data_IF_330324613184
#
_entry.id   IF_330324613184
#
_cell.length_a   1.000
_cell.length_b   1.000
_cell.length_c   1.000
_cell.angle_alpha   90.00
_cell.angle_beta   90.00
_cell.angle_gamma   90.00
#
_symmetry.space_group_name_H-M   'P 1'
#
loop_
_entity.id
_entity.type
_entity.pdbx_description
1 polymer ?
#
# COMPACT_ATOMS: atom_id res chain seq x y z
N UNK A 1 -9.42 -4.61 5.20
CA UNK A 1 -8.98 -4.50 3.51
C UNK A 1 -9.95 -3.90 2.71
N UNK A 2 -11.47 -4.80 2.56
CA UNK A 2 -12.03 -3.99 1.62
C UNK A 2 -12.74 -3.11 1.92
N UNK A 3 -12.89 -2.86 3.12
CA UNK A 3 -14.02 -1.31 3.71
C UNK A 3 -12.75 -0.53 3.48
N UNK A 4 -11.65 -0.34 4.03
CA UNK A 4 -10.75 0.70 3.68
C UNK A 4 -10.92 1.00 2.05
N UNK A 5 -10.10 0.06 1.17
CA UNK A 5 -10.28 0.23 -0.06
C UNK A 5 -11.46 1.00 -0.70
N UNK A 6 -12.59 0.60 -0.28
CA UNK A 6 -13.82 1.08 -0.67
C UNK A 6 -13.83 2.12 -0.42
N UNK A 7 -13.43 2.68 0.94
CA UNK A 7 -13.81 4.35 1.16
C UNK A 7 -12.42 4.91 0.58
N UNK A 8 -11.60 4.32 0.39
CA UNK A 8 -10.48 5.74 0.00
C UNK A 8 -10.66 5.35 -2.51
N UNK A 9 -11.55 4.65 -2.75
CA UNK A 9 -12.13 4.78 -4.06
C UNK A 9 -13.04 5.81 -4.11
N UNK A 10 -14.06 6.28 -3.06
CA UNK A 10 -15.26 7.42 -3.07
C UNK A 10 -14.31 8.40 -2.92
N UNK A 11 -13.59 8.60 -2.07
CA UNK A 11 -12.42 9.95 -1.29
C UNK A 11 -12.27 10.51 -2.23
N UNK A 12 -12.77 12.19 -2.45
CA UNK A 12 -12.04 12.73 -3.43
C UNK A 12 -10.90 13.79 -2.60
N UNK A 13 -10.22 13.20 -1.64
CA UNK A 13 -8.61 13.92 -1.33
C UNK A 13 -7.77 12.66 -1.95
N UNK A 14 -8.52 11.60 -2.62
CA UNK A 14 -7.48 10.67 -3.18
C UNK A 14 -7.10 10.78 -4.35
N UNK A 15 -5.78 10.56 -4.49
CA UNK A 15 -4.75 10.45 -6.12
C UNK A 15 -5.67 9.70 -7.12
N UNK A 16 -5.63 9.88 -7.74
CA UNK A 16 -6.27 9.13 -8.70
C UNK A 16 -5.37 7.40 -8.79
N UNK A 17 -3.79 7.18 -8.78
CA UNK A 17 -3.38 6.06 -8.62
C UNK A 17 -3.52 5.49 -7.04
N UNK A 18 -3.78 6.02 -6.62
CA UNK A 18 -4.20 5.84 -5.37
C UNK A 18 -5.50 4.86 -5.30
N UNK A 19 -6.25 5.72 -5.91
CA UNK A 19 -7.75 5.47 -6.22
C UNK A 19 -7.81 3.76 -7.26
N UNK A 20 -6.68 4.01 -8.38
CA UNK A 20 -6.60 2.68 -9.02
C UNK A 20 -6.35 1.32 -8.40
N UNK A 21 -4.97 1.51 -6.97
CA UNK A 21 -4.99 0.75 -6.61
C UNK A 21 -5.81 0.20 -5.54
N UNK A 22 -6.80 0.89 -4.91
CA UNK A 22 -7.89 0.36 -4.32
C UNK A 22 -9.06 0.08 -4.78
N UNK A 23 -9.22 0.32 -5.85
CA UNK A 23 -10.63 -0.34 -6.88
C UNK A 23 -9.72 -2.31 -7.26
N UNK A 24 -8.51 -1.69 -7.63
CA UNK A 24 -8.05 -3.29 -7.41
C UNK A 24 -8.38 -4.44 -6.18
N UNK A 25 -8.08 -3.94 -5.02
CA UNK A 25 -8.18 -4.64 -3.78
C UNK A 25 -9.72 -4.74 -3.64
N UNK A 26 -10.61 -3.98 -3.63
CA UNK A 26 -12.13 -3.86 -3.84
C UNK A 26 -12.27 -5.14 -4.51
N UNK A 27 -12.48 -5.39 -6.02
CA UNK A 27 -12.36 -5.99 -7.03
C UNK A 27 -12.15 -7.43 -6.81
N UNK A 28 -10.98 -7.64 -6.24
CA UNK A 28 -10.11 -8.82 -5.26
C UNK A 28 -11.25 -9.53 -4.82
N UNK A 29 -11.88 -8.64 -3.59
CA UNK A 29 -12.72 -9.41 -2.51
C UNK A 29 -14.12 -9.16 -2.97
N UNK A 30 -14.84 -8.48 -3.62
CA UNK A 30 -16.12 -8.26 -4.45
C UNK A 30 -17.03 -9.44 -3.80
N UNK A 31 -16.27 -10.54 -5.25
CA UNK A 31 -16.94 -11.97 -5.42
C UNK A 31 -16.84 -12.75 -3.85
N UNK A 32 -16.03 -11.99 -2.97
CA UNK A 32 -15.90 -13.10 -1.42
C UNK A 32 -16.21 -12.46 -0.01
N UNK A 33 -16.43 -11.46 0.31
CA UNK A 33 -16.80 -10.09 0.95
C UNK A 33 -18.20 -11.29 1.24
N UNK A 34 -19.28 -11.64 0.54
CA UNK A 34 -20.28 -12.38 0.78
C UNK A 34 -20.31 -14.09 1.01
N UNK A 35 -18.77 -14.45 0.89
CA UNK A 35 -18.72 -16.35 0.96
C UNK A 35 -18.41 -16.50 2.49
N UNK A 36 -19.03 -17.64 2.67
CA UNK A 36 -18.43 -17.68 4.32
C UNK A 36 -17.30 -18.40 4.37
N UNK A 37 -16.49 -18.85 3.43
CA UNK A 37 -15.17 -19.28 3.02
C UNK A 37 -14.69 -19.17 1.99
N UNK A 38 -13.81 -18.21 1.75
CA UNK A 38 -13.11 -18.26 0.18
C UNK A 38 -12.05 -19.37 -0.38
N UNK A 39 -11.79 -19.23 -2.02
CA UNK A 39 -11.05 -20.10 -2.02
C UNK A 39 -9.26 -19.31 -1.47
N UNK A 40 -8.36 -20.01 -0.88
CA UNK A 40 -6.67 -19.56 -0.67
C UNK A 40 -6.31 -18.85 -1.76
N UNK A 41 -6.45 -19.25 -3.15
CA UNK A 41 -5.52 -18.54 -3.84
C UNK A 41 -6.47 -17.03 -4.38
N UNK A 42 -7.97 -17.08 -3.80
CA UNK A 42 -8.00 -15.63 -4.09
C UNK A 42 -7.87 -14.73 -3.05
N UNK A 43 -7.62 -15.36 -1.38
CA UNK A 43 -6.97 -14.64 -0.54
C UNK A 43 -6.17 -14.11 -0.59
N UNK A 44 -5.07 -14.94 -1.19
CA UNK A 44 -3.28 -14.70 -1.35
C UNK A 44 -3.34 -13.32 -2.48
N UNK A 45 -4.16 -13.50 -3.65
CA UNK A 45 -3.98 -12.49 -4.81
C UNK A 45 -4.87 -11.20 -4.30
N UNK A 46 -5.80 -11.08 -3.13
CA UNK A 46 -6.13 -10.21 -2.73
C UNK A 46 -5.19 -9.50 -1.66
N UNK A 47 -4.21 -10.36 -0.89
CA UNK A 47 -3.38 -9.69 0.06
C UNK A 47 -1.97 -8.72 -1.02
N UNK A 48 -2.03 -9.58 -1.99
CA UNK A 48 -1.03 -9.08 -2.89
C UNK A 48 -1.30 -7.47 -3.60
N UNK A 49 -2.35 -7.55 -3.75
CA UNK A 49 -3.15 -6.37 -4.09
C UNK A 49 -3.61 -5.31 -3.15
N UNK A 50 -3.66 -5.73 -1.82
CA UNK A 50 -3.32 -4.92 -0.27
C UNK A 50 -2.12 -4.48 -0.28
N UNK A 51 -0.96 -5.17 -0.66
CA UNK A 51 0.28 -4.44 -0.39
C UNK A 51 0.75 -3.72 -1.25
N UNK A 52 0.45 -4.01 -2.69
CA UNK A 52 0.46 -3.14 -3.67
C UNK A 52 -0.07 -1.51 -3.17
N UNK A 53 -1.39 -1.09 -2.33
CA UNK A 53 -2.25 -0.62 -1.95
C UNK A 53 -1.52 0.23 -1.20
N UNK A 54 -0.76 -0.10 0.07
CA UNK A 54 -0.19 -0.27 1.12
C UNK A 54 1.32 0.86 1.06
N UNK A 55 1.98 -0.26 -0.39
CA UNK A 55 2.98 0.85 -0.70
C UNK A 55 2.87 1.55 -1.31
N UNK A 56 1.85 2.09 -1.80
CA UNK A 56 1.38 3.22 -2.34
C UNK A 56 1.07 4.43 -2.06
N UNK A 57 0.06 4.24 -0.40
CA UNK A 57 0.01 5.26 0.37
C UNK A 57 1.48 5.34 1.30
N UNK A 58 2.25 4.34 1.23
CA UNK A 58 4.03 4.60 2.11
C UNK A 58 4.52 5.43 1.10
N UNK A 59 4.58 5.31 -0.18
CA UNK A 59 5.11 6.38 -1.21
C UNK A 59 4.54 7.76 -1.61
N UNK A 60 3.09 7.88 -1.19
CA UNK A 60 2.30 9.32 -0.89
C UNK A 60 2.02 10.04 0.60
N UNK A 61 3.09 9.54 1.64
CA UNK A 61 3.56 9.83 2.70
C UNK A 61 4.96 9.82 2.62
N UNK A 62 5.49 9.79 1.86
CA UNK A 62 6.99 9.58 1.42
C UNK A 62 7.83 10.63 0.76
N UNK A 63 7.02 11.95 0.64
CA UNK A 63 7.68 12.88 0.26
C UNK A 63 9.25 13.61 1.62
N UNK A 64 8.92 13.07 2.17
CA UNK A 64 10.31 12.77 3.67
C UNK A 64 10.88 12.03 2.89
N UNK A 65 12.01 11.46 2.39
CA UNK A 65 12.94 10.66 1.58
C UNK A 65 13.68 10.42 3.16
N UNK A 66 13.52 9.67 3.55
CA UNK A 66 14.48 9.43 4.95
C UNK A 66 15.61 9.20 4.53
N UNK A 67 16.71 9.89 4.79
CA UNK A 67 18.12 9.87 4.96
C UNK A 67 18.78 8.37 5.09
N UNK A 68 19.66 7.76 4.21
CA UNK A 68 20.01 6.87 4.47
C UNK A 68 20.86 7.19 5.81
N UNK A 69 20.39 5.21 6.74
CA UNK A 69 21.69 5.65 8.03
C UNK A 69 22.76 5.64 7.57
N UNK A 70 23.67 6.91 8.35
CA UNK A 70 24.67 7.26 8.22
C UNK A 70 25.93 6.87 7.97
N UNK A 71 26.72 6.69 6.68
CA UNK A 71 28.29 6.60 6.60
C UNK A 71 28.44 7.93 7.23
N UNK A 72 28.82 7.47 8.63
CA UNK A 72 29.55 8.24 9.78
C UNK A 72 31.31 8.82 8.99
N UNK A 73 31.66 9.83 8.59
CA UNK A 73 32.55 10.43 7.87
C UNK A 73 33.79 9.88 8.66
N UNK A 74 34.77 8.74 8.05
CA UNK A 74 36.01 8.55 8.34
C UNK A 74 36.89 9.10 8.11
N UNK A 75 36.87 9.91 9.05
CA UNK A 75 38.47 11.76 8.43
C UNK A 75 38.35 12.24 9.70
N UNK A 76 39.62 11.62 10.66
CA UNK A 76 40.16 12.51 11.74
C UNK A 76 41.39 12.29 10.68
N UNK A 77 42.63 13.34 10.60
CA UNK A 77 44.08 13.41 10.97
C UNK A 77 44.20 14.45 11.74
N UNK A 78 44.55 14.23 12.97
CA UNK A 78 45.64 14.72 13.70
C UNK A 78 47.30 15.07 13.49
N UNK A 79 47.44 16.18 12.99
CA UNK A 79 48.94 16.35 13.25
C UNK A 79 49.59 16.59 14.09
#
# INVERSE_FOLDING_TARGET
>A
MYILAAEIVVSQAAPGDLKRAARRVSRALEDVVDKPIADALVLARARARFAELVAALEGSVGGAKRPPPGRDNRAVPRR
#
